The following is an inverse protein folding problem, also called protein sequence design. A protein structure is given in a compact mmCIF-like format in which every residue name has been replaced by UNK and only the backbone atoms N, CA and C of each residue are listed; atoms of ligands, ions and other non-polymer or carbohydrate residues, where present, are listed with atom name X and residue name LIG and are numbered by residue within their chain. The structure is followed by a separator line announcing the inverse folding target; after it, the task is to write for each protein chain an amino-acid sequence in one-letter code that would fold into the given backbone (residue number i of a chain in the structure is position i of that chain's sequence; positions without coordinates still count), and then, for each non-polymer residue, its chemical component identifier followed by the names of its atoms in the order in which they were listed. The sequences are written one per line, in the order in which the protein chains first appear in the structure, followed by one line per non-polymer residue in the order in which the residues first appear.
data_IF_152457030618
#
_entry.id   IF_152457030618
#
_cell.length_a   1.000
_cell.length_b   1.000
_cell.length_c   1.000
_cell.angle_alpha   90.00
_cell.angle_beta   90.00
_cell.angle_gamma   90.00
#
_symmetry.space_group_name_H-M   'P 1'
#
loop_
_entity.id
_entity.type
_entity.pdbx_description
1 polymer ?
#
# COMPACT_ATOMS: atom_id res chain seq x y z
N UNK A 1 -18.23 12.69 -2.91
CA UNK A 1 -17.10 12.47 -2.95
C UNK A 1 -16.26 14.12 -1.96
N UNK A 2 -16.72 14.70 -1.86
CA UNK A 2 -16.23 15.67 -1.72
C UNK A 2 -15.55 15.72 0.46
N UNK A 3 -16.03 14.69 0.58
CA UNK A 3 -16.05 14.52 2.27
C UNK A 3 -14.77 13.39 1.97
N UNK A 4 -14.73 13.02 1.40
CA UNK A 4 -13.68 11.57 1.57
C UNK A 4 -12.52 11.89 1.91
N UNK A 5 -11.47 12.05 1.59
CA UNK A 5 -10.14 12.45 2.25
C UNK A 5 -10.05 13.37 3.13
N UNK A 6 -10.99 14.42 3.14
CA UNK A 6 -10.46 15.11 4.83
C UNK A 6 -11.16 14.28 5.50
N UNK A 7 -12.25 13.62 5.65
CA UNK A 7 -12.18 12.15 6.47
C UNK A 7 -11.18 11.34 6.91
N UNK A 8 -10.52 11.06 5.99
CA UNK A 8 -9.01 9.86 6.05
C UNK A 8 -8.75 10.57 7.02
N UNK A 9 -7.95 11.98 6.59
CA UNK A 9 -6.99 12.69 7.56
C UNK A 9 -8.06 12.86 8.67
N UNK A 10 -8.78 13.50 8.89
CA UNK A 10 -9.34 13.72 10.55
C UNK A 10 -9.26 12.15 11.66
N UNK A 11 -9.25 11.04 10.69
CA UNK A 11 -9.02 10.10 11.40
C UNK A 11 -7.98 9.17 11.30
N UNK A 12 -6.79 9.86 10.83
CA UNK A 12 -5.05 9.64 10.88
C UNK A 12 -4.96 8.33 10.01
N UNK A 13 -5.89 7.87 9.08
CA UNK A 13 -5.83 7.31 7.87
C UNK A 13 -4.73 7.69 6.53
N UNK A 14 -5.18 9.04 6.43
CA UNK A 14 -3.69 9.58 5.66
C UNK A 14 -3.06 9.99 6.24
N UNK A 15 -1.58 9.85 6.07
CA UNK A 15 -0.38 10.28 6.47
C UNK A 15 0.22 11.14 5.40
N UNK A 16 0.47 12.39 6.15
CA UNK A 16 0.47 13.74 4.92
C UNK A 16 1.88 13.93 5.78
N UNK A 17 2.90 14.57 4.59
CA UNK A 17 4.39 14.88 4.77
C UNK A 17 4.12 16.00 5.58
N UNK A 18 4.34 16.21 6.58
CA UNK A 18 4.70 17.29 7.55
C UNK A 18 6.32 17.78 7.64
N UNK A 19 6.66 19.16 6.57
CA UNK A 19 7.19 19.77 7.10
C UNK A 19 7.30 20.37 8.63
N UNK A 20 7.94 21.14 9.50
CA UNK A 20 7.44 21.39 10.54
C UNK A 20 6.67 23.00 10.58
N UNK A 21 5.69 22.66 10.50
CA UNK A 21 4.54 23.82 10.71
C UNK A 21 3.57 24.00 9.24
N UNK A 22 3.38 22.68 8.16
CA UNK A 22 2.08 22.95 7.39
C UNK A 22 1.27 22.61 7.96
N UNK A 23 -0.01 23.11 7.73
CA UNK A 23 -1.67 22.64 7.79
C UNK A 23 -1.93 21.28 7.00
N UNK A 24 -2.25 20.48 7.43
CA UNK A 24 -3.13 19.40 6.76
C UNK A 24 -3.62 19.19 5.77
N UNK A 25 -2.89 19.18 4.30
CA UNK A 25 -3.34 19.02 3.31
C UNK A 25 -5.11 19.06 2.97
N UNK A 26 -5.83 20.08 2.38
CA UNK A 26 -7.33 19.38 1.99
C UNK A 26 -7.60 18.83 0.78
N UNK A 27 -7.11 17.44 1.03
CA UNK A 27 -7.48 16.53 0.12
C UNK A 27 -8.84 16.50 -0.50
N UNK A 28 -9.29 17.61 -1.73
CA UNK A 28 -10.64 17.55 -2.43
C UNK A 28 -10.50 16.48 -3.38
N UNK A 29 -11.91 16.50 -4.32
CA UNK A 29 -12.25 15.38 -4.58
C UNK A 29 -11.89 14.81 -5.85
N UNK A 30 -10.85 14.89 -6.22
CA UNK A 30 -9.94 14.61 -7.64
C UNK A 30 -8.95 13.57 -7.57
N UNK A 31 -8.66 12.84 -6.59
CA UNK A 31 -8.24 11.42 -7.16
C UNK A 31 -8.69 10.34 -8.24
N UNK A 32 -7.97 10.81 -9.44
CA UNK A 32 -7.90 10.13 -10.50
C UNK A 32 -7.26 8.74 -10.54
N UNK A 33 -5.77 8.66 -9.73
CA UNK A 33 -4.96 7.75 -10.04
C UNK A 33 -4.75 6.57 -8.44
N UNK A 34 -5.34 5.53 -8.16
CA UNK A 34 -4.53 5.55 -6.65
C UNK A 34 -3.49 3.98 -7.62
N UNK A 35 -2.31 3.84 -6.43
CA UNK A 35 -1.11 3.22 -6.78
C UNK A 35 -1.34 2.39 -5.73
N UNK A 36 -1.85 0.97 -5.24
CA UNK A 36 -2.19 0.61 -4.52
C UNK A 36 -0.74 -0.16 -4.74
N UNK A 37 -0.39 -0.27 -2.88
CA UNK A 37 0.84 -1.47 -2.73
C UNK A 37 0.78 -2.43 -1.62
N UNK A 38 1.68 -3.00 -1.75
CA UNK A 38 1.54 -4.40 -0.43
C UNK A 38 3.37 -4.94 -0.61
N UNK A 39 3.95 -4.30 0.36
CA UNK A 39 4.94 -5.75 0.71
C UNK A 39 4.95 -6.75 0.97
N UNK A 40 5.74 -7.93 0.69
CA UNK A 40 6.32 -8.92 1.00
C UNK A 40 7.76 -8.78 1.91
N UNK A 41 7.83 -9.36 3.27
CA UNK A 41 9.05 -8.95 3.97
C UNK A 41 9.73 -10.37 4.46
N UNK A 42 11.02 -10.48 4.93
CA UNK A 42 11.58 -11.17 5.50
C UNK A 42 10.77 -11.49 6.31
N UNK A 43 10.41 -12.50 7.39
CA UNK A 43 9.81 -12.97 8.61
C UNK A 43 10.31 -14.27 8.90
N UNK A 44 10.04 -14.72 10.19
CA UNK A 44 10.05 -16.32 11.35
C UNK A 44 8.71 -16.16 12.11
N UNK A 45 8.92 -17.51 12.42
CA UNK A 45 7.75 -17.96 12.68
C UNK A 45 7.92 -17.11 14.86
N UNK A 46 9.05 -17.32 15.01
CA UNK A 46 9.48 -17.21 16.50
C UNK A 46 9.95 -16.02 15.97
N UNK A 47 9.22 -14.97 16.53
CA UNK A 47 9.81 -13.56 16.26
C UNK A 47 10.67 -12.65 17.39
N UNK A 48 12.35 -13.47 17.16
CA UNK A 48 13.07 -13.16 17.93
C UNK A 48 13.31 -11.65 17.89
N UNK A 49 12.96 -10.79 18.41
CA UNK A 49 13.31 -9.10 18.48
C UNK A 49 14.36 -8.64 18.05
N UNK A 50 15.46 -9.49 17.38
CA UNK A 50 16.51 -9.11 16.33
C UNK A 50 16.24 -9.40 14.91
N UNK A 51 15.22 -10.20 13.96
CA UNK A 51 14.99 -10.00 12.90
C UNK A 51 13.95 -8.66 12.40
N UNK A 52 15.33 -8.10 12.06
CA UNK A 52 14.33 -6.94 11.34
C UNK A 52 13.83 -7.26 9.48
N UNK A 53 12.33 -7.08 9.49
CA UNK A 53 12.09 -6.91 7.97
C UNK A 53 12.84 -6.37 7.05
N UNK A 54 13.38 -7.36 5.68
CA UNK A 54 13.94 -6.74 4.70
C UNK A 54 12.72 -7.03 3.29
N UNK A 55 12.42 -6.04 3.02
CA UNK A 55 11.56 -6.22 1.41
C UNK A 55 12.03 -7.47 0.58
N UNK A 56 11.49 -8.17 0.09
CA UNK A 56 11.36 -9.70 -0.63
C UNK A 56 10.67 -9.59 -1.86
N UNK A 57 9.58 -8.84 -1.80
CA UNK A 57 8.35 -8.58 -3.38
C UNK A 57 7.87 -7.24 -2.88
N UNK A 58 8.38 -6.26 -4.12
CA UNK A 58 7.78 -4.80 -4.38
C UNK A 58 6.56 -5.27 -5.71
N UNK A 59 5.61 -5.08 -5.22
CA UNK A 59 4.31 -4.21 -6.27
C UNK A 59 3.59 -3.73 -5.82
N UNK A 60 3.08 -3.09 -7.00
CA UNK A 60 2.13 -1.89 -6.70
C UNK A 60 1.52 -2.23 -8.13
N UNK A 61 0.26 -2.00 -7.82
CA UNK A 61 -0.82 -1.55 -9.13
C UNK A 61 -1.69 -0.58 -9.33
N UNK A 62 -1.83 -0.01 -10.63
CA UNK A 62 -2.74 1.13 -10.69
C UNK A 62 -3.96 1.14 -11.06
N UNK A 63 -4.74 1.53 -10.20
CA UNK A 63 -6.29 1.57 -10.48
C UNK A 63 -6.74 3.34 -10.96
N UNK A 64 -7.49 3.05 -11.89
CA UNK A 64 -8.44 4.20 -12.28
C UNK A 64 -9.62 4.44 -11.62
N UNK A 65 -9.95 5.62 -10.97
CA UNK A 65 -11.00 5.68 -10.23
C UNK A 65 -12.13 6.27 -11.10
N UNK A 66 -12.43 5.85 -11.96
CA UNK A 66 -13.69 6.34 -12.86
C UNK A 66 -14.09 5.43 -12.77
N UNK A 67 -13.70 4.35 -13.82
CA UNK A 67 -13.95 2.62 -13.77
C UNK A 67 -13.97 1.75 -12.57
N UNK A 68 -12.96 2.08 -12.35
CA UNK A 68 -12.33 0.91 -11.18
C UNK A 68 -11.51 0.07 -11.53
N UNK A 69 -10.90 0.42 -12.94
CA UNK A 69 -9.99 -0.73 -13.80
C UNK A 69 -8.42 -0.93 -13.35
N UNK A 70 -7.74 -1.79 -12.88
CA UNK A 70 -6.23 -1.63 -13.21
C UNK A 70 -5.89 -1.48 -14.22
N UNK A 71 -5.06 -0.56 -14.87
CA UNK A 71 -4.68 -0.42 -15.84
C UNK A 71 -3.11 -0.69 -16.08
N UNK A 72 -2.24 -1.05 -14.41
CA UNK A 72 -1.16 -1.13 -15.02
C UNK A 72 -0.16 -1.74 -13.43
N UNK A 73 0.40 -2.11 -13.72
CA UNK A 73 0.91 -3.09 -12.43
C UNK A 73 2.69 -3.01 -12.80
N UNK A 74 3.45 -2.41 -11.83
CA UNK A 74 4.89 -2.92 -10.87
C UNK A 74 5.11 -4.37 -10.05
N UNK A 75 6.15 -4.73 -10.39
CA UNK A 75 6.72 -5.95 -10.15
C UNK A 75 8.09 -6.03 -9.63
N UNK A 76 8.54 -6.35 -8.48
CA UNK A 76 9.93 -7.21 -8.57
C UNK A 76 10.28 -7.74 -6.93
N UNK A 77 10.66 -9.03 -7.27
CA UNK A 77 11.25 -9.44 -6.63
C UNK A 77 12.63 -9.00 -5.61
N UNK A 78 12.62 -8.88 -4.46
CA UNK A 78 14.09 -7.91 -3.94
C UNK A 78 14.96 -9.10 -3.26
N UNK A 79 16.27 -8.86 -3.39
CA UNK A 79 16.84 -9.24 -2.53
C UNK A 79 17.56 -8.88 -1.40
N UNK A 80 17.10 -9.87 -0.12
CA UNK A 80 17.96 -9.24 1.14
C UNK A 80 19.02 -9.60 1.30
N UNK A 81 19.70 -8.14 2.04
CA UNK A 81 20.86 -8.26 1.86
C UNK A 81 21.95 -8.27 3.63
N UNK A 82 21.00 -8.43 4.58
CA UNK A 82 20.84 -8.39 6.16
C UNK A 82 21.05 -9.92 6.66
N UNK A 83 19.34 -10.92 6.28
CA UNK A 83 19.29 -12.00 6.47
C UNK A 83 18.60 -12.43 4.92
N UNK A 84 19.64 -12.77 4.26
CA UNK A 84 19.62 -13.56 2.87
C UNK A 84 19.10 -14.73 2.48
N UNK A 85 18.39 -15.56 3.71
CA UNK A 85 18.20 -17.10 3.88
C UNK A 85 16.83 -16.55 4.48
N UNK A 86 15.66 -16.93 3.36
CA UNK A 86 14.64 -17.16 3.83
C UNK A 86 14.35 -17.84 4.55
N UNK A 87 13.63 -17.69 6.10
CA UNK A 87 12.83 -18.93 6.60
C UNK A 87 11.75 -19.75 6.28
N UNK A 88 11.72 -21.34 6.39
CA UNK A 88 10.47 -22.14 5.80
C UNK A 88 9.31 -21.39 6.16
N UNK A 89 9.48 -20.34 7.32
CA UNK A 89 8.10 -19.97 7.52
C UNK A 89 7.40 -19.04 6.56
N UNK A 90 8.40 -17.95 6.24
CA UNK A 90 8.59 -17.10 5.00
C UNK A 90 7.98 -17.74 3.88
N UNK A 91 8.72 -18.69 3.85
CA UNK A 91 8.62 -19.61 2.44
C UNK A 91 7.23 -19.49 2.24
N UNK A 92 6.79 -20.62 3.47
CA UNK A 92 5.48 -20.78 3.32
C UNK A 92 4.69 -19.85 3.72
N UNK A 93 4.72 -18.90 4.53
CA UNK A 93 3.51 -17.59 4.59
C UNK A 93 3.23 -16.76 3.01
N UNK A 94 4.35 -16.33 2.12
CA UNK A 94 4.20 -15.65 1.06
C UNK A 94 4.57 -16.45 -0.16
N UNK A 95 4.90 -17.73 -0.38
CA UNK A 95 5.11 -18.47 -1.44
C UNK A 95 5.78 -18.07 -1.86
N UNK A 96 7.32 -17.30 -1.48
CA UNK A 96 8.40 -16.89 -2.51
C UNK A 96 9.63 -17.66 -2.03
N UNK A 97 10.31 -18.25 -3.24
CA UNK A 97 11.24 -19.50 -3.09
C UNK A 97 12.45 -18.48 -2.82
N UNK A 98 13.73 -19.37 -2.36
CA UNK A 98 14.49 -18.56 -2.27
C UNK A 98 15.60 -18.23 -3.52
N UNK A 99 15.39 -19.29 -4.63
CA UNK A 99 15.86 -18.91 -5.85
C UNK A 99 15.40 -17.70 -6.50
N UNK A 100 14.02 -16.89 -6.21
CA UNK A 100 13.26 -15.87 -6.54
C UNK A 100 13.61 -14.92 -5.58
N UNK A 101 14.35 -14.98 -4.34
CA UNK A 101 15.20 -13.30 -4.07
C UNK A 101 16.84 -13.73 -4.49
N UNK A 102 17.64 -14.78 -4.31
CA UNK A 102 19.02 -15.08 -4.96
C UNK A 102 19.04 -13.85 -5.81
N UNK A 103 17.80 -14.66 -7.21
CA UNK A 103 18.07 -13.58 -8.29
C UNK A 103 17.59 -12.29 -8.71
N UNK A 104 16.89 -11.46 -7.54
CA UNK A 104 16.57 -10.61 -7.60
C UNK A 104 17.91 -9.48 -7.23
N UNK A 105 17.26 -8.44 -8.08
CA UNK A 105 18.53 -6.86 -7.33
C UNK A 105 18.06 -6.81 -5.96
N UNK A 106 19.11 -5.84 -5.08
CA UNK A 106 18.95 -5.55 -3.68
C UNK A 106 17.81 -4.31 -4.04
N UNK A 107 17.62 -3.77 -2.58
CA UNK A 107 15.98 -2.79 -2.66
C UNK A 107 17.09 -1.55 -3.62
N UNK A 108 17.94 -1.02 -3.26
CA UNK A 108 18.87 0.14 -3.79
C UNK A 108 18.73 0.22 -5.37
N UNK A 109 18.84 -1.18 -6.31
CA UNK A 109 18.61 -1.03 -7.55
C UNK A 109 17.01 -1.33 -7.62
N UNK A 110 15.89 -1.91 -6.77
CA UNK A 110 14.86 -1.79 -6.94
C UNK A 110 14.10 -0.55 -7.06
N UNK A 111 14.41 0.21 -5.84
CA UNK A 111 13.99 2.03 -5.88
C UNK A 111 14.25 2.79 -6.83
N UNK A 112 15.28 2.23 -7.53
CA UNK A 112 15.68 3.11 -8.63
C UNK A 112 14.82 2.72 -10.19
N UNK A 113 14.67 1.19 -9.93
CA UNK A 113 13.82 1.13 -10.95
C UNK A 113 12.41 1.02 -10.94
N UNK A 114 11.77 1.42 -9.91
CA UNK A 114 10.58 2.16 -9.20
C UNK A 114 10.18 3.29 -9.33
N UNK A 115 11.37 3.99 -9.35
CA UNK A 115 11.71 5.90 -9.37
C UNK A 115 11.25 6.21 -11.10
N UNK A 116 11.83 5.15 -11.88
CA UNK A 116 12.08 5.20 -13.04
C UNK A 116 10.35 5.16 -13.61
N UNK A 117 10.25 3.60 -13.38
CA UNK A 117 8.66 3.52 -13.52
C UNK A 117 7.50 4.23 -13.22
N UNK A 118 7.56 4.83 -11.98
CA UNK A 118 6.93 5.98 -11.31
C UNK A 118 6.93 7.35 -12.24
N UNK A 119 8.30 7.25 -12.44
CA UNK A 119 8.73 8.68 -13.69
C UNK A 119 7.52 8.63 -15.05
N UNK A 120 7.61 7.80 -15.36
CA UNK A 120 7.23 7.15 -16.83
C UNK A 120 5.37 6.87 -16.69
N UNK A 121 5.37 6.60 -15.84
CA UNK A 121 3.82 6.44 -15.19
C UNK A 121 2.85 7.67 -15.25
N UNK A 122 3.36 8.48 -14.79
CA UNK A 122 3.11 9.94 -13.90
C UNK A 122 2.78 10.34 -15.41
N UNK A 123 3.72 10.99 -16.16
CA UNK A 123 4.36 11.03 -17.74
C UNK A 123 2.51 10.69 -18.60
N UNK A 124 2.75 9.10 -18.35
CA UNK A 124 1.67 8.46 -19.15
C UNK A 124 0.14 8.77 -18.79
N UNK A 125 0.24 8.84 -17.42
CA UNK A 125 -1.07 9.11 -16.89
C UNK A 125 -1.43 10.70 -16.59
N UNK A 126 -0.83 11.76 -16.86
CA UNK A 126 -0.64 12.97 -16.77
C UNK A 126 -0.88 13.13 -15.05
N UNK A 127 -0.32 12.53 -14.01
CA UNK A 127 -1.10 12.86 -12.87
C UNK A 127 0.19 12.98 -12.21
N UNK A 128 -0.01 13.73 -10.67
CA UNK A 128 0.49 14.56 -9.89
C UNK A 128 0.46 13.84 -8.68
N UNK A 129 1.48 13.43 -7.33
CA UNK A 129 1.12 12.86 -6.02
C UNK A 129 0.91 14.39 -5.43
N UNK A 130 0.01 15.14 -5.38
CA UNK A 130 -0.47 16.66 -5.22
C UNK A 130 -1.82 16.88 -5.06
N UNK A 131 -2.21 17.07 -3.88
CA UNK A 131 -4.05 17.03 -3.46
C UNK A 131 -4.65 18.64 -4.31
N UNK A 132 -4.24 19.00 -5.29
CA UNK A 132 -4.80 20.25 -5.79
C UNK A 132 -5.20 20.47 -7.45
N UNK A 133 -4.87 18.98 -7.87
CA UNK A 133 -4.92 18.54 -9.57
C UNK A 133 -6.23 17.51 -9.91
N UNK A 134 -6.71 18.14 -11.05
CA UNK A 134 -7.42 16.79 -11.30
C UNK A 134 -7.21 15.49 -12.05
N UNK A 135 -5.77 15.32 -11.82
CA UNK A 135 -5.16 14.46 -12.04
C UNK A 135 -4.41 14.14 -10.76
N UNK A 136 -4.87 13.82 -9.77
CA UNK A 136 -4.15 13.81 -8.21
C UNK A 136 -4.17 12.26 -8.59
N UNK A 137 -2.75 11.53 -8.17
CA UNK A 137 -2.89 10.05 -7.93
C UNK A 137 -2.25 10.13 -5.90
N UNK A 138 -2.57 8.82 -5.10
CA UNK A 138 -2.00 8.67 -4.01
C UNK A 138 -1.99 7.36 -4.05
N UNK A 139 -0.93 6.96 -3.13
CA UNK A 139 -0.64 5.90 -2.70
C UNK A 139 -1.79 5.09 -1.77
N UNK A 140 -1.95 3.82 -1.83
CA UNK A 140 -3.02 3.19 -1.16
C UNK A 140 -1.89 1.85 -0.51
N UNK A 141 -2.09 1.18 0.54
CA UNK A 141 -1.56 0.19 1.44
C UNK A 141 -2.73 -0.02 1.72
N UNK A 142 -2.70 -1.59 2.56
CA UNK A 142 -3.73 -1.99 3.51
C UNK A 142 -3.62 -1.52 4.65
N UNK A 143 -2.40 -1.23 5.35
CA UNK A 143 -1.89 -0.67 7.01
C UNK A 143 -0.70 -0.17 6.42
N UNK A 144 -0.77 0.99 6.90
CA UNK A 144 0.62 1.91 6.94
C UNK A 144 1.88 1.09 7.96
N UNK A 145 1.84 0.07 7.49
CA UNK A 145 3.13 -0.71 7.81
C UNK A 145 4.18 -0.82 6.85
N UNK A 146 3.74 -1.34 5.33
CA UNK A 146 4.29 -1.11 4.45
C UNK A 146 5.48 0.03 4.47
N UNK A 147 4.76 1.34 4.37
CA UNK A 147 5.51 2.57 4.03
C UNK A 147 6.15 2.94 5.35
N UNK A 148 5.24 3.14 6.38
CA UNK A 148 6.08 3.78 7.42
C UNK A 148 6.32 2.57 8.67
N UNK A 149 6.45 1.35 8.66
CA UNK A 149 7.53 0.65 9.03
C UNK A 149 8.28 0.14 8.52
N UNK A 150 8.24 -0.97 6.95
CA UNK A 150 8.88 -1.48 6.64
C UNK A 150 10.06 -1.21 5.73
N UNK A 151 9.90 -0.07 4.71
CA UNK A 151 10.37 0.38 3.54
C UNK A 151 10.97 1.66 5.04
N UNK A 152 10.45 2.25 5.77
CA UNK A 152 10.92 3.26 6.30
C UNK A 152 12.59 2.76 7.29
N UNK A 153 12.27 1.95 7.89
CA UNK A 153 13.00 1.55 8.61
C UNK A 153 14.56 0.68 7.68
N UNK A 154 14.32 -0.34 6.42
CA UNK A 154 14.69 -0.57 5.75
C UNK A 154 15.81 0.35 4.94
N UNK A 155 15.79 1.29 4.45
CA UNK A 155 15.77 2.72 4.01
C UNK A 155 16.99 3.00 4.92
N UNK A 156 16.31 3.22 6.48
CA UNK A 156 16.85 4.03 6.74
C UNK A 156 18.49 3.49 7.54
N UNK A 157 18.64 1.94 7.52
CA UNK A 157 19.44 1.12 8.18
C UNK A 157 20.21 1.36 6.88
N UNK A 158 19.83 1.18 5.68
CA UNK A 158 21.06 0.74 4.31
C UNK A 158 21.12 2.24 3.98
N UNK A 159 20.69 2.96 4.56
CA UNK A 159 20.83 4.37 4.15
C UNK A 159 20.38 5.14 2.47
N UNK A 160 19.33 4.60 2.53
CA UNK A 160 18.57 4.84 0.91
C UNK A 160 17.74 6.28 1.17
N UNK A 161 17.38 6.83 0.04
CA UNK A 161 16.93 7.60 -0.04
C UNK A 161 15.08 6.76 -0.57
N UNK A 162 14.47 7.68 0.53
CA UNK A 162 13.15 6.96 0.50
C UNK A 162 12.38 8.21 -0.61
N UNK A 163 11.34 6.99 -1.45
CA UNK A 163 10.80 7.70 -2.52
C UNK A 163 9.37 9.00 -1.64
N UNK A 164 9.52 10.46 -2.85
CA UNK A 164 8.66 11.43 -1.65
C UNK A 164 7.18 11.19 -2.18
N UNK A 165 7.44 10.57 -2.98
CA UNK A 165 5.64 10.43 -3.28
C UNK A 165 4.99 9.13 -2.82
N UNK A 166 5.79 8.46 -2.04
CA UNK A 166 5.12 7.50 -1.35
C UNK A 166 4.84 8.27 0.37
N UNK A 167 5.36 9.32 0.69
CA UNK A 167 4.99 10.23 2.22
C UNK A 167 3.57 10.90 2.52
N UNK A 168 2.80 10.46 0.79
CA UNK A 168 1.26 10.66 1.10
C UNK A 168 0.87 9.67 0.54
N UNK A 169 0.08 8.69 1.30
CA UNK A 169 -0.79 7.65 1.63
C UNK A 169 -1.59 7.12 2.31
N UNK A 170 -3.08 6.55 1.76
CA UNK A 170 -3.53 6.16 2.08
C UNK A 170 -3.23 4.85 3.03
N UNK A 171 -4.24 4.82 4.12
CA UNK A 171 -4.18 3.32 5.12
C UNK A 171 -5.86 2.55 4.64
N UNK A 172 -5.87 1.50 3.88
CA UNK A 172 -6.94 1.76 3.58
C UNK A 172 -7.68 0.43 5.00
N UNK A 173 -7.17 -0.02 5.67
CA UNK A 173 -7.80 -0.86 6.86
C UNK A 173 -8.38 0.20 7.85
N UNK A 174 -7.52 1.36 8.03
CA UNK A 174 -8.51 2.58 9.06
C UNK A 174 -9.56 3.27 8.29
N UNK A 175 -9.53 3.41 6.69
CA UNK A 175 -11.01 3.45 6.17
C UNK A 175 -11.79 2.42 6.39
N UNK A 176 -11.25 1.47 6.20
CA UNK A 176 -12.78 -0.11 6.17
C UNK A 176 -13.18 0.24 7.96
N UNK A 177 -12.14 0.58 8.71
CA UNK A 177 -13.19 0.28 10.01
C UNK A 177 -14.06 1.35 10.57
N UNK A 178 -13.28 2.47 9.94
CA UNK A 178 -14.01 3.74 9.91
C UNK A 178 -15.23 3.68 9.14
N UNK A 179 -15.85 3.19 8.35
CA UNK A 179 -17.03 2.58 7.46
C UNK A 179 -17.62 1.64 8.58
N UNK A 180 -16.83 0.40 8.95
CA UNK A 180 -17.54 -0.48 9.65
C UNK A 180 -18.10 0.09 10.74
N UNK A 181 -17.32 0.73 11.52
CA UNK A 181 -17.74 1.43 12.72
C UNK A 181 -19.19 2.36 12.70
N UNK A 182 -19.38 2.95 11.72
CA UNK A 182 -20.49 4.10 11.27
C UNK A 182 -21.88 3.47 10.97
N UNK A 183 -21.62 2.01 10.11
CA UNK A 183 -22.50 1.02 9.74
C UNK A 183 -22.69 0.03 10.88
N UNK A 184 -22.44 -0.52 11.59
CA UNK A 184 -22.72 -1.57 12.47
C UNK A 184 -22.15 -1.79 13.73
N UNK A 185 -20.89 -1.22 14.24
CA UNK A 185 -19.94 -1.89 15.29
C UNK A 185 -19.69 -0.77 16.40
N UNK A 186 -20.21 -0.82 17.24
CA UNK A 186 -19.71 -0.31 18.98
C UNK A 186 -17.92 -0.72 18.90
N UNK A 187 -17.84 -1.86 18.28
CA UNK A 187 -16.29 -2.23 19.15
C UNK A 187 -15.28 -1.73 17.40
N UNK A 188 -14.15 -1.77 17.96
CA UNK A 188 -12.87 -1.61 16.49
C UNK A 188 -12.40 -3.08 15.84
N UNK A 189 -12.54 -3.21 14.95
CA UNK A 189 -12.60 -4.08 13.80
C UNK A 189 -11.13 -4.87 13.83
N UNK A 190 -10.96 -6.05 14.14
CA UNK A 190 -9.17 -6.53 14.14
C UNK A 190 -8.70 -7.41 12.77
N UNK A 191 -9.87 -7.98 11.98
CA UNK A 191 -9.60 -8.69 10.83
C UNK A 191 -8.35 -7.91 9.90
N UNK A 192 -8.55 -9.36 8.93
CA UNK A 192 -7.30 -9.03 7.84
C UNK A 192 -8.14 -8.40 6.29
N UNK A 193 -7.26 -8.33 5.46
CA UNK A 193 -7.66 -8.01 4.13
C UNK A 193 -8.89 -9.27 3.67
N UNK A 194 -8.87 -10.24 3.85
CA UNK A 194 -9.27 -11.52 3.50
C UNK A 194 -10.41 -11.59 4.09
N UNK A 195 -10.62 -11.15 5.27
CA UNK A 195 -11.83 -10.91 6.31
C UNK A 195 -12.70 -9.59 5.62
N UNK A 196 -12.04 -8.12 5.60
CA UNK A 196 -12.47 -7.03 5.04
C UNK A 196 -13.72 -7.34 3.78
N UNK A 197 -12.70 -8.11 2.71
CA UNK A 197 -13.90 -8.53 1.50
C UNK A 197 -14.54 -9.21 1.66
N UNK A 198 -14.70 -10.81 2.96
CA UNK A 198 -15.67 -11.36 3.10
C UNK A 198 -17.23 -10.72 3.43
N UNK A 199 -17.07 -9.45 4.43
CA UNK A 199 -17.36 -9.24 5.00
C UNK A 199 -18.60 -8.47 4.18
N UNK A 200 -17.95 -7.94 2.81
CA UNK A 200 -18.63 -6.70 1.79
C UNK A 200 -18.87 -7.61 0.66
N UNK A 201 -19.41 -9.31 1.07
CA UNK A 201 -19.19 -9.90 0.09
C UNK A 201 -18.32 -10.33 -1.16
N UNK A 202 -17.13 -9.93 -1.32
CA UNK A 202 -16.75 -10.32 -2.07
C UNK A 202 -15.25 -11.38 -1.96
N UNK A 203 -14.48 -12.09 -2.41
CA UNK A 203 -13.98 -13.31 -2.52
C UNK A 203 -12.22 -12.85 -2.63
N UNK A 204 -11.51 -13.14 -1.85
CA UNK A 204 -10.21 -13.05 -2.39
C UNK A 204 -9.83 -14.05 -3.74
N UNK A 205 -9.09 -13.13 -4.50
CA UNK A 205 -8.78 -13.44 -5.97
C UNK A 205 -6.88 -13.94 -5.74
N UNK A 206 -6.50 -14.97 -6.12
CA UNK A 206 -4.79 -15.23 -6.34
C UNK A 206 -4.80 -16.33 -4.55
N UNK A 207 -3.60 -15.79 -4.71
CA UNK A 207 -2.75 -16.39 -3.10
C UNK A 207 -2.48 -15.13 -2.17
N UNK A 208 -3.42 -14.95 -0.87
CA UNK A 208 -3.16 -14.38 0.32
C UNK A 208 -1.53 -14.33 0.31
N UNK A 209 -0.71 -12.99 0.85
CA UNK A 209 0.62 -12.73 1.31
C UNK A 209 1.52 -13.28 -0.07
N UNK A 210 0.48 -12.59 -1.47
CA UNK A 210 1.53 -13.00 -2.60
C UNK A 210 0.99 -11.15 -2.74
N UNK A 211 2.45 -10.04 -2.98
CA UNK A 211 1.96 -8.82 -2.33
C UNK A 211 1.22 -8.20 -3.50
N UNK A 212 1.51 -8.87 -4.97
CA UNK A 212 0.81 -8.53 -6.00
C UNK A 212 -0.67 -8.82 -6.33
N UNK A 213 -1.10 -10.03 -5.57
CA UNK A 213 -2.70 -10.28 -5.49
C UNK A 213 -3.06 -9.53 -4.34
N UNK A 214 -2.53 -9.19 -2.95
CA UNK A 214 -2.94 -8.67 -2.09
C UNK A 214 -3.26 -7.24 -2.74
N UNK A 215 -2.54 -6.73 -3.13
CA UNK A 215 -2.58 -5.09 -3.94
C UNK A 215 -3.82 -5.24 -4.56
N UNK A 216 -4.18 -6.65 -5.42
CA UNK A 216 -5.10 -6.41 -6.38
C UNK A 216 -6.10 -6.06 -5.29
N UNK A 217 -6.62 -7.77 -4.60
CA UNK A 217 -7.78 -7.56 -3.76
C UNK A 217 -7.76 -5.85 -3.37
N UNK A 218 -6.57 -5.02 -2.32
CA UNK A 218 -6.74 -3.98 -1.90
C UNK A 218 -7.42 -3.13 -2.47
N UNK A 219 -7.44 -2.81 -4.20
CA UNK A 219 -7.96 -2.24 -4.97
C UNK A 219 -9.45 -2.40 -5.36
N UNK A 220 -9.52 -4.21 -5.43
CA UNK A 220 -10.88 -4.53 -5.13
C UNK A 220 -11.57 -3.54 -3.90
N UNK A 221 -11.11 -3.59 -2.85
CA UNK A 221 -12.26 -3.79 -1.74
C UNK A 221 -11.96 -2.29 -1.99
N UNK A 222 -11.20 -1.40 -2.29
CA UNK A 222 -11.20 0.44 -2.69
C UNK A 222 -12.28 0.28 -3.50
N UNK A 223 -12.36 -0.03 -4.98
CA UNK A 223 -13.61 0.37 -6.12
C UNK A 223 -14.67 -0.29 -4.98
N UNK A 224 -14.95 -1.08 -4.68
CA UNK A 224 -16.16 -1.21 -3.55
C UNK A 224 -16.83 -0.07 -3.13
N UNK A 225 -15.62 0.09 -1.75
CA UNK A 225 -15.94 1.21 -1.26
C UNK A 225 -16.19 2.83 -1.89
N UNK A 226 -15.15 3.03 -3.17
CA UNK A 226 -16.12 4.30 -3.88
C UNK A 226 -17.33 4.30 -4.58
N UNK A 227 -17.82 3.16 -5.55
CA UNK A 227 -19.12 2.24 -5.59
C UNK A 227 -20.02 2.79 -4.92
N UNK A 228 -20.07 2.18 -3.66
CA UNK A 228 -20.91 2.66 -2.60
C UNK A 228 -21.28 3.77 -2.20
N UNK A 229 -20.32 5.10 -2.58
CA UNK A 229 -20.37 6.58 -1.62
C UNK A 229 -20.32 6.06 -0.55
N UNK A 230 -19.70 5.27 -0.02
CA UNK A 230 -19.38 5.38 1.81
C UNK A 230 -18.45 6.04 2.19
N UNK A 231 -17.28 6.78 0.82
CA UNK A 231 -16.44 7.61 1.62
C UNK A 231 -17.11 9.00 1.46
N UNK A 232 -18.51 9.26 0.79
CA UNK A 232 -19.96 9.94 1.03
C UNK A 232 -20.59 10.49 2.46
N UNK A 233 -20.54 9.50 3.20
CA UNK A 233 -21.42 9.06 4.03
C UNK A 233 -20.24 8.73 5.66
N UNK A 234 -19.20 8.05 5.74
CA UNK A 234 -18.72 8.77 6.75
C UNK A 234 -17.93 10.31 6.87
#
# INVERSE_FOLDING_TARGET
MENTIQKAVACGAVYPFYGPKAQPPHFTNKVRWYFVLDFESTCCKDQSDTMLPEIIEFPVVVMDSVDGRIVDSFRRYVRPTENPILSDFCTKLTGIHQDSVKKADDLSVVLKEFDLWLKQKKEQLSCRFKPTDAATAIFVTWTDWDIGTCLWNECRRKKLPLPNDLLNRIDMKAIFQQWLGSSQAKQRWHGGLSDALRLVGLTFEGRPHCGIDDARNTALLLRYLLLKNIFVNI
#
